data_IF_231985074798
#
_entry.id   IF_231985074798
#
_cell.length_a   1.000
_cell.length_b   1.000
_cell.length_c   1.000
_cell.angle_alpha   90.00
_cell.angle_beta   90.00
_cell.angle_gamma   90.00
#
_symmetry.space_group_name_H-M   'P 1'
#
loop_
_entity.id
_entity.type
_entity.pdbx_description
1 polymer ?
#
# COMPACT_ATOMS: atom_id res chain seq x y z
N UNK A 1 44.13 -30.65 35.66
CA UNK A 1 43.45 -30.43 36.21
C UNK A 1 42.53 -29.20 35.66
N UNK A 2 41.21 -29.29 35.46
CA UNK A 2 40.50 -28.25 34.35
C UNK A 2 40.02 -27.50 35.63
N UNK A 3 40.43 -26.13 34.96
CA UNK A 3 39.83 -24.60 36.09
C UNK A 3 38.83 -24.78 35.61
N UNK A 4 37.59 -24.86 36.93
CA UNK A 4 36.36 -24.42 36.75
C UNK A 4 36.47 -23.02 37.21
N UNK A 5 36.89 -21.98 36.13
CA UNK A 5 36.41 -20.60 36.12
C UNK A 5 34.71 -20.12 36.80
N UNK A 6 34.50 -20.59 38.14
CA UNK A 6 33.24 -19.71 38.84
C UNK A 6 33.20 -18.57 37.96
N UNK A 7 32.44 -18.39 37.71
CA UNK A 7 31.82 -16.92 36.86
C UNK A 7 31.30 -16.44 38.14
N UNK A 8 31.56 -15.04 38.78
CA UNK A 8 31.70 -14.21 39.58
C UNK A 8 29.88 -13.95 39.47
N UNK A 9 29.50 -14.01 40.70
CA UNK A 9 28.13 -13.28 40.05
C UNK A 9 27.28 -11.74 39.57
N UNK A 10 28.91 -10.84 39.93
CA UNK A 10 28.83 -9.58 39.19
C UNK A 10 28.84 -9.53 37.74
N UNK A 11 30.02 -10.70 37.30
CA UNK A 11 29.90 -10.83 35.79
C UNK A 11 28.42 -11.13 34.75
N UNK A 12 28.07 -12.43 36.01
CA UNK A 12 26.37 -12.61 35.43
C UNK A 12 25.65 -11.54 35.00
N UNK A 13 25.67 -10.17 36.00
CA UNK A 13 24.99 -8.95 36.29
C UNK A 13 24.70 -8.56 34.87
N UNK A 14 26.65 -7.99 34.84
CA UNK A 14 27.14 -7.15 33.59
C UNK A 14 26.41 -7.25 32.09
N UNK A 15 26.49 -9.24 31.96
CA UNK A 15 26.65 -9.82 30.92
C UNK A 15 24.47 -9.60 30.91
N UNK A 16 23.85 -9.91 31.74
CA UNK A 16 22.51 -9.78 31.89
C UNK A 16 21.96 -8.16 31.43
N UNK A 17 22.78 -6.87 31.96
CA UNK A 17 22.29 -5.93 31.88
C UNK A 17 22.91 -5.38 30.32
N UNK A 18 23.60 -5.87 29.87
CA UNK A 18 24.48 -5.97 28.12
C UNK A 18 23.16 -6.36 27.33
N UNK A 19 22.89 -7.91 27.63
CA UNK A 19 21.40 -8.25 26.61
C UNK A 19 20.08 -7.50 26.80
N UNK A 20 19.93 -7.22 27.60
CA UNK A 20 18.74 -5.79 28.30
C UNK A 20 18.46 -5.26 27.21
N UNK A 21 20.17 -4.16 27.21
CA UNK A 21 20.60 -2.88 26.50
C UNK A 21 20.58 -3.18 25.37
N UNK A 22 20.69 -4.61 24.56
CA UNK A 22 20.83 -4.70 23.20
C UNK A 22 19.53 -5.02 22.68
N UNK A 23 18.93 -5.73 23.36
CA UNK A 23 17.31 -6.18 23.03
C UNK A 23 16.78 -4.75 22.93
N UNK A 24 16.88 -4.30 23.74
CA UNK A 24 16.03 -2.76 23.86
C UNK A 24 16.41 -2.13 22.63
N UNK A 25 17.78 -1.99 22.49
CA UNK A 25 18.04 -1.24 21.25
C UNK A 25 17.48 -2.00 20.16
N UNK A 26 17.79 -3.19 19.79
CA UNK A 26 17.31 -4.02 18.87
C UNK A 26 15.53 -3.43 18.48
N UNK A 27 14.76 -3.45 19.35
CA UNK A 27 13.06 -3.48 19.63
C UNK A 27 13.03 -1.92 19.04
N UNK A 28 13.77 -0.57 19.88
CA UNK A 28 14.12 0.36 19.27
C UNK A 28 14.08 0.72 17.94
N UNK A 29 15.11 -0.22 17.32
CA UNK A 29 15.31 0.24 15.85
C UNK A 29 14.52 -0.74 14.65
N UNK A 30 14.02 -2.15 15.52
CA UNK A 30 12.61 -2.39 14.65
C UNK A 30 12.05 -1.27 14.66
N UNK A 31 11.20 -0.96 15.51
CA UNK A 31 10.41 0.22 15.95
C UNK A 31 10.78 1.35 14.57
N UNK A 32 11.86 1.64 14.43
CA UNK A 32 12.37 3.03 13.51
C UNK A 32 12.38 2.08 12.27
N UNK A 33 12.56 1.22 11.65
CA UNK A 33 12.79 0.40 10.72
C UNK A 33 12.02 -0.11 9.44
N UNK A 34 10.96 -0.68 10.72
CA UNK A 34 9.74 -0.97 9.86
C UNK A 34 8.62 0.24 9.11
N UNK A 35 9.13 1.39 9.33
CA UNK A 35 8.58 2.38 8.51
C UNK A 35 9.15 2.81 7.47
N UNK A 36 9.30 1.76 6.57
CA UNK A 36 9.74 1.86 5.34
C UNK A 36 8.30 1.68 4.17
N UNK A 37 8.29 2.84 4.48
CA UNK A 37 7.06 3.27 3.81
C UNK A 37 7.16 3.84 2.42
N UNK A 38 6.00 2.92 1.56
CA UNK A 38 6.03 2.80 -0.19
C UNK A 38 6.16 5.07 -0.41
N UNK A 39 6.96 5.58 -1.27
CA UNK A 39 7.22 6.75 -1.25
C UNK A 39 6.20 7.18 -2.64
N UNK A 40 5.64 6.29 -3.48
CA UNK A 40 5.16 6.10 -4.35
C UNK A 40 4.14 5.25 -4.80
N UNK A 41 2.43 5.36 -4.84
CA UNK A 41 1.97 4.62 -5.34
C UNK A 41 0.87 5.04 -6.74
N UNK A 42 1.14 3.77 -7.71
CA UNK A 42 0.92 3.92 -9.21
C UNK A 42 -0.71 3.35 -9.26
N UNK A 43 -1.45 3.86 -9.52
CA UNK A 43 -2.99 3.23 -9.91
C UNK A 43 -3.26 3.18 -11.31
N UNK A 44 -3.28 2.20 -11.90
CA UNK A 44 -3.21 1.75 -13.71
C UNK A 44 -5.03 1.18 -13.56
N UNK A 45 -5.36 1.21 -15.10
CA UNK A 45 -6.65 0.89 -15.40
C UNK A 45 -5.76 0.61 -17.15
N UNK A 46 -6.42 -0.73 -17.36
CA UNK A 46 -5.47 -1.69 -18.29
C UNK A 46 -3.88 -2.39 -18.02
N UNK A 47 -3.34 -2.05 -19.11
CA UNK A 47 -1.83 -2.75 -19.38
C UNK A 47 -0.67 -1.70 -19.48
N UNK A 48 -1.37 -0.46 -20.14
CA UNK A 48 -0.35 0.51 -19.91
C UNK A 48 0.24 1.50 -18.94
N UNK A 49 0.43 2.50 -19.28
CA UNK A 49 1.02 3.96 -18.06
C UNK A 49 0.11 3.90 -16.68
N UNK A 50 0.73 4.68 -15.86
CA UNK A 50 -0.32 4.86 -14.55
C UNK A 50 -1.09 5.65 -15.27
N UNK A 51 -2.62 5.45 -14.49
CA UNK A 51 -3.23 6.91 -15.16
C UNK A 51 -3.71 7.53 -13.70
N UNK A 52 -3.34 7.57 -12.30
CA UNK A 52 -3.03 7.92 -11.60
C UNK A 52 -1.54 7.86 -10.61
N UNK A 53 -0.98 8.68 -10.15
CA UNK A 53 0.16 8.90 -9.41
C UNK A 53 -0.43 9.11 -7.95
N UNK A 54 0.47 8.66 -6.95
CA UNK A 54 0.25 8.86 -5.57
C UNK A 54 1.95 8.87 -5.02
N UNK A 55 1.80 10.57 -4.54
CA UNK A 55 2.82 10.91 -4.09
C UNK A 55 3.17 11.06 -2.58
N UNK A 56 3.12 9.98 -1.91
CA UNK A 56 3.02 10.14 -0.19
C UNK A 56 4.29 11.22 0.81
N UNK A 57 4.67 11.47 0.10
CA UNK A 57 5.85 12.43 0.70
C UNK A 57 5.61 13.92 0.60
N UNK A 58 4.56 14.76 -0.91
CA UNK A 58 4.27 15.67 -0.86
C UNK A 58 2.43 16.12 -0.53
N UNK A 59 1.81 14.10 0.13
CA UNK A 59 0.42 14.38 0.28
C UNK A 59 -0.21 14.95 -1.38
N UNK A 60 0.22 14.50 -2.35
CA UNK A 60 -0.44 14.97 -3.51
C UNK A 60 -0.87 13.58 -4.57
N UNK A 61 -2.06 13.86 -5.43
CA UNK A 61 -2.45 12.68 -5.95
C UNK A 61 -2.55 13.27 -7.54
N UNK A 62 -1.96 12.93 -8.36
CA UNK A 62 -1.61 13.27 -10.07
C UNK A 62 -2.22 12.33 -11.14
N UNK A 63 -3.36 13.12 -11.92
CA UNK A 63 -3.81 12.48 -12.89
C UNK A 63 -2.99 12.37 -14.15
N UNK A 64 -2.74 11.27 -14.71
CA UNK A 64 -2.39 12.08 -15.80
C UNK A 64 -2.77 11.45 -17.44
N UNK A 65 -4.22 10.89 -17.15
CA UNK A 65 -5.05 10.54 -18.44
C UNK A 65 -6.34 9.86 -18.01
N UNK A 66 -7.54 10.48 -18.59
CA UNK A 66 -8.87 9.87 -18.36
C UNK A 66 -9.48 8.60 -19.31
N UNK A 67 -10.06 8.26 -18.87
CA UNK A 67 -10.98 7.01 -18.98
C UNK A 67 -11.76 7.25 -20.34
N UNK A 68 -11.75 6.34 -21.96
CA UNK A 68 -12.63 6.57 -22.58
C UNK A 68 -13.58 6.01 -21.76
N UNK A 69 -14.95 6.25 -21.63
CA UNK A 69 -15.81 6.50 -21.36
C UNK A 69 -17.04 6.08 -22.56
N UNK A 70 -17.86 5.49 -22.60
CA UNK A 70 -18.65 5.23 -23.46
C UNK A 70 -20.19 6.48 -23.27
N UNK A 71 -20.53 7.01 -24.52
CA UNK A 71 -21.40 8.71 -24.76
C UNK A 71 -22.66 8.74 -23.68
N UNK A 72 -23.11 7.75 -22.92
CA UNK A 72 -24.02 7.59 -22.24
C UNK A 72 -23.31 8.19 -20.69
N UNK A 73 -22.49 8.42 -20.07
CA UNK A 73 -21.38 9.03 -19.67
C UNK A 73 -20.85 10.34 -19.70
N UNK A 74 -21.62 11.24 -19.11
CA UNK A 74 -20.56 12.66 -18.77
C UNK A 74 -19.84 12.72 -17.89
N UNK A 75 -19.48 11.62 -17.57
CA UNK A 75 -18.41 11.79 -16.09
C UNK A 75 -17.01 11.65 -16.49
N UNK A 76 -16.32 12.11 -16.42
CA UNK A 76 -14.73 11.53 -16.81
C UNK A 76 -14.12 10.89 -15.71
N UNK A 77 -13.76 9.89 -15.74
CA UNK A 77 -12.80 8.83 -14.79
C UNK A 77 -11.09 9.58 -15.04
N UNK A 78 -10.54 9.68 -14.07
CA UNK A 78 -10.79 9.00 -12.70
C UNK A 78 -10.89 10.43 -12.64
N UNK A 79 -12.16 10.45 -11.25
CA UNK A 79 -12.59 11.49 -10.43
C UNK A 79 -12.02 11.00 -9.23
N UNK A 80 -11.07 11.98 -8.92
CA UNK A 80 -10.75 12.71 -7.37
C UNK A 80 -11.18 13.28 -6.58
N UNK A 81 -11.13 13.19 -5.42
CA UNK A 81 -11.92 14.13 -4.82
C UNK A 81 -11.55 13.51 -3.07
N UNK A 82 -12.03 14.93 -2.10
CA UNK A 82 -11.70 14.46 -1.01
C UNK A 82 -12.89 14.04 0.11
N UNK A 83 -13.06 13.04 0.61
CA UNK A 83 -14.23 12.95 1.27
C UNK A 83 -13.96 13.64 2.92
N UNK A 84 -14.94 14.25 2.79
CA UNK A 84 -15.41 15.03 3.88
C UNK A 84 -15.66 14.04 4.96
N UNK A 85 -16.16 13.18 4.58
CA UNK A 85 -16.72 12.36 6.20
C UNK A 85 -15.68 11.78 7.00
N UNK A 86 -14.63 11.09 6.28
CA UNK A 86 -13.49 9.91 6.18
C UNK A 86 -11.88 10.53 6.18
N UNK A 87 -11.93 11.91 5.99
CA UNK A 87 -11.02 12.10 5.94
C UNK A 87 -10.04 12.01 4.17
N UNK A 88 -9.94 10.84 3.79
CA UNK A 88 -9.38 10.04 2.65
C UNK A 88 -9.78 10.61 1.27
N UNK A 89 -8.15 10.69 0.68
CA UNK A 89 -8.95 10.84 -1.00
C UNK A 89 -9.30 9.95 -1.76
N UNK A 90 -10.82 9.91 -2.21
CA UNK A 90 -11.06 8.43 -3.44
C UNK A 90 -10.51 9.01 -4.35
N UNK A 91 -9.92 8.03 -5.32
CA UNK A 91 -9.80 7.63 -6.37
C UNK A 91 -10.75 7.08 -6.92
N UNK A 92 -11.43 7.33 -8.33
CA UNK A 92 -12.68 6.76 -8.43
C UNK A 92 -12.66 6.57 -10.04
N UNK A 93 -12.93 5.26 -10.59
CA UNK A 93 -12.44 4.26 -11.57
C UNK A 93 -13.21 3.77 -12.24
N UNK A 94 -14.03 3.94 -13.46
CA UNK A 94 -14.77 3.04 -14.44
C UNK A 94 -14.04 2.02 -14.48
N UNK A 95 -14.28 0.70 -13.78
CA UNK A 95 -13.98 -0.59 -14.56
C UNK A 95 -14.93 -1.70 -15.49
N UNK A 96 -13.77 -2.55 -15.70
CA UNK A 96 -14.36 -3.23 -17.06
C UNK A 96 -15.32 -4.48 -16.18
N UNK A 97 -15.47 -4.87 -15.58
CA UNK A 97 -16.64 -5.75 -15.00
C UNK A 97 -17.75 -5.21 -15.33
N UNK A 98 -18.79 -5.93 -15.97
CA UNK A 98 -19.90 -5.13 -16.13
C UNK A 98 -21.43 -6.35 -15.47
N UNK A 99 -21.70 -5.58 -14.68
CA UNK A 99 -23.10 -6.50 -14.13
C UNK A 99 -24.62 -5.98 -15.23
N UNK A 100 -25.09 -6.65 -15.80
CA UNK A 100 -26.38 -6.96 -16.82
C UNK A 100 -25.90 -6.03 -18.22
N UNK A 101 -24.84 -5.56 -18.42
CA UNK A 101 -24.24 -4.68 -19.92
C UNK A 101 -23.65 -3.53 -19.14
N UNK A 102 -24.16 -3.25 -17.38
CA UNK A 102 -23.51 -1.75 -17.05
C UNK A 102 -22.11 -2.24 -16.50
N UNK A 103 -21.09 -1.23 -16.65
CA UNK A 103 -20.02 -1.04 -16.01
C UNK A 103 -20.24 -0.64 -14.49
N UNK A 104 -18.76 -1.38 -13.86
CA UNK A 104 -19.44 -0.90 -12.40
C UNK A 104 -18.22 0.09 -11.69
N UNK A 105 -18.61 1.11 -10.86
CA UNK A 105 -17.38 1.77 -10.18
C UNK A 105 -15.98 0.92 -9.21
N UNK A 106 -15.15 1.56 -9.21
CA UNK A 106 -14.20 0.83 -8.63
C UNK A 106 -13.50 2.54 -7.42
N UNK A 107 -14.07 2.65 -6.51
CA UNK A 107 -13.31 3.43 -5.29
C UNK A 107 -12.01 2.71 -4.72
N UNK A 108 -10.94 3.85 -4.79
CA UNK A 108 -9.87 3.42 -3.94
C UNK A 108 -9.56 4.53 -3.17
N UNK A 109 -8.91 4.15 -1.93
CA UNK A 109 -9.02 5.39 -1.04
C UNK A 109 -7.57 5.22 -0.73
N UNK A 110 -7.36 6.61 -0.38
CA UNK A 110 -5.55 6.89 -0.07
C UNK A 110 -5.71 7.65 1.63
N UNK A 111 -4.74 6.91 2.34
CA UNK A 111 -4.50 7.86 3.47
C UNK A 111 -3.03 7.84 3.98
N UNK A 112 -2.64 9.57 3.71
CA UNK A 112 -1.49 10.06 3.49
C UNK A 112 -1.05 9.62 4.92
N UNK A 113 -1.96 9.92 6.13
CA UNK A 113 -1.46 9.55 7.43
C UNK A 113 -0.65 8.33 7.89
N UNK A 114 -0.73 7.22 6.70
CA UNK A 114 -0.50 5.97 7.17
C UNK A 114 0.03 5.65 5.50
N UNK A 115 0.26 6.43 4.68
CA UNK A 115 0.87 5.84 3.84
C UNK A 115 0.34 4.56 2.87
N UNK A 116 -0.81 4.60 2.86
CA UNK A 116 -1.33 3.29 2.69
C UNK A 116 -2.95 3.36 1.52
N UNK A 117 -3.15 2.63 0.69
CA UNK A 117 -3.95 2.48 -0.12
C UNK A 117 -4.86 1.60 0.04
N UNK A 118 -6.15 1.50 -0.39
CA UNK A 118 -6.97 0.19 -0.18
C UNK A 118 -8.33 0.33 -1.60
N UNK A 119 -8.51 -0.83 -1.96
CA UNK A 119 -9.89 -0.52 -2.35
C UNK A 119 -10.82 -1.03 -1.79
N UNK A 120 -12.28 0.41 -1.39
CA UNK A 120 -13.35 -0.17 -0.31
C UNK A 120 -14.83 -0.42 -1.23
N UNK A 121 -14.60 0.59 -2.72
CA UNK A 121 -15.88 -0.62 -3.16
C UNK A 121 -15.20 -1.31 -4.65
N UNK A 122 -16.03 -2.61 -4.83
CA UNK A 122 -15.61 -2.89 -6.79
C UNK A 122 -16.62 -3.87 -6.48
N UNK A 123 -17.42 -4.08 -7.61
CA UNK A 123 -18.04 -5.04 -8.00
C UNK A 123 -17.71 -6.14 -8.63
N UNK A 124 -17.02 -7.34 -8.32
CA UNK A 124 -16.69 -8.79 -9.14
C UNK A 124 -17.19 -10.22 -8.82
N UNK A 125 -16.92 -10.96 -9.16
CA UNK A 125 -17.26 -12.12 -8.54
C UNK A 125 -17.08 -12.87 -7.30
N UNK A 126 -15.82 -12.29 -6.63
CA UNK A 126 -14.98 -12.71 -5.69
C UNK A 126 -14.70 -11.23 -4.55
N UNK A 127 -14.88 -10.13 -5.01
CA UNK A 127 -14.16 -9.04 -4.58
C UNK A 127 -13.18 -9.26 -3.79
N UNK A 128 -12.03 -9.30 -4.60
CA UNK A 128 -10.93 -9.86 -3.78
C UNK A 128 -10.02 -8.80 -2.96
N UNK A 129 -10.22 -7.38 -3.81
CA UNK A 129 -9.62 -6.05 -3.44
C UNK A 129 -10.25 -5.74 -2.17
N UNK A 130 -11.21 -5.63 -2.27
CA UNK A 130 -12.09 -4.82 -1.48
C UNK A 130 -12.13 -5.74 -0.13
N UNK A 131 -11.71 -6.95 -0.09
CA UNK A 131 -11.66 -7.90 1.24
C UNK A 131 -9.92 -7.93 1.66
N UNK A 132 -8.95 -7.48 0.87
CA UNK A 132 -7.62 -7.26 0.98
C UNK A 132 -7.36 -5.78 2.13
N UNK A 133 -8.44 -4.88 1.83
CA UNK A 133 -8.34 -4.06 3.50
C UNK A 133 -6.75 -3.10 2.74
N UNK A 134 -6.54 -2.47 3.77
CA UNK A 134 -5.24 -1.20 3.58
C UNK A 134 -3.83 -2.35 2.91
N UNK A 135 -3.09 -1.57 1.57
CA UNK A 135 -1.71 -1.94 1.59
C UNK A 135 -0.82 -0.87 1.51
N UNK A 136 0.22 -0.92 2.03
CA UNK A 136 1.46 0.22 1.90
C UNK A 136 2.41 -0.15 1.09
N UNK A 137 2.37 -1.19 0.25
CA UNK A 137 3.85 -2.55 -0.24
C UNK A 137 3.40 -3.31 -1.15
N UNK A 138 2.10 -4.20 -0.62
CA UNK A 138 1.67 -5.48 -1.31
C UNK A 138 0.58 -4.63 -2.50
N UNK A 139 0.80 -4.84 -3.84
CA UNK A 139 -0.26 -4.84 -4.98
C UNK A 139 -1.44 -5.17 -4.94
N UNK A 140 -2.56 -4.35 -4.90
CA UNK A 140 -3.65 -4.59 -4.91
C UNK A 140 -4.01 -4.57 -6.46
N UNK A 141 -5.04 -5.91 -7.09
CA UNK A 141 -4.66 -6.47 -8.51
C UNK A 141 -6.71 -6.68 -8.61
N UNK A 142 -7.13 -6.00 -9.07
CA UNK A 142 -8.68 -5.80 -9.49
C UNK A 142 -8.86 -6.31 -11.27
N UNK A 143 -8.53 -7.83 -10.87
CA UNK A 143 -8.60 -8.56 -12.14
C UNK A 143 -9.72 -8.35 -13.17
N UNK A 144 -10.83 -8.59 -12.63
CA UNK A 144 -11.91 -8.43 -13.64
C UNK A 144 -12.43 -6.71 -14.28
N UNK A 145 -11.98 -6.06 -12.87
CA UNK A 145 -12.10 -4.47 -13.31
C UNK A 145 -10.67 -4.04 -13.89
N UNK A 146 -9.91 -4.77 -14.44
CA UNK A 146 -8.70 -3.99 -14.88
C UNK A 146 -7.89 -3.19 -14.10
N UNK A 147 -8.39 -3.39 -12.85
CA UNK A 147 -7.37 -2.17 -11.98
C UNK A 147 -6.63 -3.05 -11.25
N UNK A 148 -5.39 -2.02 -11.54
CA UNK A 148 -4.66 -3.06 -10.38
C UNK A 148 -3.70 -1.30 -9.52
N UNK A 149 -3.44 -0.96 -8.34
CA UNK A 149 -2.34 -0.31 -7.58
C UNK A 149 -1.09 -1.28 -7.31
N UNK A 150 -0.10 -0.81 -7.79
CA UNK A 150 1.52 -0.96 -7.37
C UNK A 150 2.30 0.18 -6.90
N UNK A 151 2.52 -0.34 -6.02
CA UNK A 151 3.77 0.33 -4.66
C UNK A 151 5.06 0.47 -5.18
N UNK A 152 5.85 1.75 -5.50
CA UNK A 152 7.03 2.00 -5.35
C UNK A 152 7.61 2.26 -3.96
N UNK A 153 8.34 0.97 -3.10
CA UNK A 153 9.04 0.96 -2.04
C UNK A 153 10.30 0.79 -2.63
N UNK A 154 11.30 2.13 -2.38
CA UNK A 154 12.29 1.99 -2.63
C UNK A 154 13.64 0.36 -1.71
N UNK A 155 12.82 -0.51 -1.75
CA UNK A 155 13.82 -1.50 -1.49
C UNK A 155 14.00 -2.22 -2.78
N UNK A 156 15.63 -1.81 -2.73
CA UNK A 156 16.44 -2.52 -4.05
C UNK A 156 15.86 -3.99 -3.81
N UNK A 157 15.72 -4.59 -4.64
CA UNK A 157 15.35 -6.56 -4.95
C UNK A 157 13.75 -6.61 -4.62
N UNK A 158 13.03 -6.73 -5.91
CA UNK A 158 13.28 -8.14 -6.66
C UNK A 158 13.31 -8.19 -8.02
N UNK A 159 13.86 -7.94 -8.99
CA UNK A 159 13.69 -8.40 -10.85
C UNK A 159 13.65 -10.31 -10.48
N UNK A 160 11.87 -10.09 -10.96
CA UNK A 160 11.95 -11.94 -10.91
C UNK A 160 10.68 -11.82 -12.21
N UNK A 161 11.50 -11.35 -13.42
CA UNK A 161 11.20 -12.28 -14.63
C UNK A 161 12.25 -11.93 -15.76
N UNK A 162 13.00 -13.03 -15.87
CA UNK A 162 14.43 -13.01 -16.97
C UNK A 162 13.04 -13.82 -18.49
#
# INVERSE_FOLDING_TARGET
>A
MKDKKTMQKRDLYMIGILLVFFAALFLMFQYVWYAGDATYAYVYYGLDDPIVSIDFSKDEVERHFDQTVPEDIDIAYPVIAENDDNGYIEITLLGDFDIDGIRQVVIIQVDFEQNRVRVVEEQSPLNVCSKQGWSTAVPLICLPNRVRVEFDTNTSDIDIIQ
#
